data_IF_078112884727
#
_entry.id   IF_078112884727
#
_cell.length_a   1.000
_cell.length_b   1.000
_cell.length_c   1.000
_cell.angle_alpha   90.00
_cell.angle_beta   90.00
_cell.angle_gamma   90.00
#
_symmetry.space_group_name_H-M   'P 1'
#
loop_
_entity.id
_entity.type
_entity.pdbx_description
1 polymer ?
#
# COMPACT_ATOMS: atom_id res chain seq x y z
N UNK A 1 16.31 -26.18 -1.93
CA UNK A 1 16.00 -25.39 -2.40
C UNK A 1 14.40 -24.89 -2.25
N UNK A 2 13.45 -25.80 -2.19
CA UNK A 2 12.33 -25.36 -1.73
C UNK A 2 11.85 -25.23 -0.43
N UNK A 3 13.04 -25.43 0.99
CA UNK A 3 12.16 -25.21 1.95
C UNK A 3 13.38 -23.67 2.28
N UNK A 4 14.05 -23.82 1.50
CA UNK A 4 15.14 -21.86 1.69
C UNK A 4 13.89 -21.02 1.00
N UNK A 5 13.25 -21.28 -0.38
CA UNK A 5 12.31 -20.06 -0.81
C UNK A 5 10.59 -20.05 0.49
N UNK A 6 10.55 -21.52 0.71
CA UNK A 6 9.76 -21.24 1.52
C UNK A 6 9.90 -20.27 2.85
N UNK A 7 11.07 -20.29 3.33
CA UNK A 7 11.38 -19.77 4.33
C UNK A 7 11.50 -17.97 3.83
N UNK A 8 12.19 -17.46 2.85
CA UNK A 8 12.26 -16.60 2.48
C UNK A 8 10.90 -15.86 2.22
N UNK A 9 9.95 -16.67 1.73
CA UNK A 9 8.74 -16.23 1.57
C UNK A 9 7.48 -15.61 2.32
N UNK A 10 8.23 -16.58 4.09
CA UNK A 10 7.56 -16.41 5.39
C UNK A 10 8.78 -15.28 6.21
N UNK A 11 9.35 -15.34 5.69
CA UNK A 11 10.15 -13.60 6.25
C UNK A 11 10.14 -12.16 5.52
N UNK A 12 9.48 -12.41 4.40
CA UNK A 12 8.99 -10.66 3.38
C UNK A 12 7.73 -10.34 4.23
N UNK A 13 7.38 -11.21 5.32
CA UNK A 13 5.59 -10.66 5.99
C UNK A 13 6.21 -9.25 7.11
N UNK A 14 7.71 -9.52 7.06
CA UNK A 14 8.13 -8.50 8.11
C UNK A 14 8.92 -7.51 7.82
N UNK A 15 9.01 -6.25 7.65
CA UNK A 15 9.70 -4.85 7.38
C UNK A 15 10.47 -4.12 8.61
N UNK A 16 11.37 -4.05 8.33
CA UNK A 16 12.58 -3.45 8.73
C UNK A 16 12.68 -1.55 8.78
N UNK A 17 13.46 -0.61 9.71
CA UNK A 17 13.24 0.56 9.25
C UNK A 17 14.65 0.46 7.94
N UNK A 18 15.77 -0.52 7.91
CA UNK A 18 16.73 -0.73 7.11
C UNK A 18 16.33 -0.98 5.45
N UNK A 19 15.04 -2.08 5.64
CA UNK A 19 14.29 -2.03 4.17
C UNK A 19 13.65 -0.57 4.57
N UNK A 20 12.62 -0.14 5.11
CA UNK A 20 12.32 1.19 4.53
C UNK A 20 13.45 1.98 3.95
N UNK A 21 14.32 2.08 4.74
CA UNK A 21 15.51 2.96 3.79
C UNK A 21 16.16 2.52 2.48
N UNK A 22 16.73 1.23 2.31
CA UNK A 22 16.75 0.80 1.06
C UNK A 22 15.74 1.58 0.11
N UNK A 23 14.51 1.11 0.57
CA UNK A 23 13.36 1.15 -0.65
C UNK A 23 13.22 2.66 -1.14
N UNK A 24 13.36 3.78 -0.07
CA UNK A 24 13.63 4.83 -0.20
C UNK A 24 14.86 5.42 -0.98
N UNK A 25 15.70 4.75 -0.77
CA UNK A 25 17.22 5.35 -1.87
C UNK A 25 16.70 4.48 -2.90
N UNK A 26 15.94 3.37 -2.94
CA UNK A 26 15.68 2.75 -4.73
C UNK A 26 14.23 3.64 -5.25
N UNK A 27 13.72 4.53 -4.50
CA UNK A 27 12.20 5.09 -4.95
C UNK A 27 12.78 6.04 -4.15
N UNK A 28 13.52 7.33 -5.16
CA UNK A 28 13.51 8.73 -4.68
C UNK A 28 13.06 9.88 -4.66
N UNK A 29 11.48 9.56 -4.98
CA UNK A 29 10.41 10.25 -5.18
C UNK A 29 9.15 9.58 -4.41
N UNK A 30 9.67 8.49 -3.83
CA UNK A 30 8.46 7.88 -3.05
C UNK A 30 8.72 9.12 -1.54
N UNK A 31 7.34 9.73 -0.77
CA UNK A 31 7.23 9.73 0.36
C UNK A 31 6.32 9.47 1.21
N UNK A 32 6.03 10.08 2.70
CA UNK A 32 4.65 9.24 3.74
C UNK A 32 3.37 9.38 2.74
N UNK A 33 3.05 10.47 1.75
CA UNK A 33 2.17 10.53 0.85
C UNK A 33 2.06 10.04 -0.40
N UNK A 34 2.85 9.06 -0.55
CA UNK A 34 3.15 8.46 -1.73
C UNK A 34 4.64 8.59 -3.07
N UNK A 35 4.11 9.02 -4.22
CA UNK A 35 5.12 9.42 -5.22
C UNK A 35 5.05 11.29 -5.43
N UNK A 36 6.01 11.44 -4.87
CA UNK A 36 6.37 13.61 -5.00
C UNK A 36 6.49 13.41 -6.61
N UNK A 37 6.93 15.02 -6.98
CA UNK A 37 7.37 15.40 -7.88
C UNK A 37 9.11 15.61 -8.37
N UNK A 38 9.44 15.49 -9.18
CA UNK A 38 10.90 16.20 -9.63
C UNK A 38 11.12 17.29 -8.95
N UNK A 39 12.66 17.48 -8.76
CA UNK A 39 13.35 18.87 -8.29
C UNK A 39 13.41 19.67 -9.50
N UNK A 40 13.38 19.04 -10.71
CA UNK A 40 13.38 19.42 -12.25
C UNK A 40 12.20 20.27 -13.03
N UNK A 41 11.21 20.47 -12.51
CA UNK A 41 9.86 21.15 -12.76
C UNK A 41 10.35 22.69 -12.06
N UNK A 42 9.63 23.28 -13.07
CA UNK A 42 9.39 25.04 -13.08
C UNK A 42 8.88 25.17 -11.93
N UNK A 43 9.13 26.17 -11.35
CA UNK A 43 7.79 26.66 -10.28
C UNK A 43 6.51 26.96 -10.71
N UNK A 44 5.61 27.09 -11.91
CA UNK A 44 4.94 26.89 -12.32
C UNK A 44 4.30 25.97 -12.21
N UNK A 45 5.07 24.91 -12.36
CA UNK A 45 4.52 23.13 -12.12
C UNK A 45 3.88 22.86 -10.73
N UNK A 46 4.44 23.33 -9.83
CA UNK A 46 4.01 23.16 -8.36
C UNK A 46 2.95 24.24 -8.00
N UNK A 47 2.74 25.66 -8.33
CA UNK A 47 1.39 26.13 -8.15
C UNK A 47 0.34 24.94 -8.51
N UNK A 48 0.75 24.73 -10.23
CA UNK A 48 -0.83 23.74 -10.55
C UNK A 48 -1.20 22.82 -9.62
N UNK A 49 0.28 22.15 -9.70
CA UNK A 49 -0.33 20.36 -8.96
C UNK A 49 0.08 20.35 -7.86
N UNK A 50 0.39 21.12 -6.88
CA UNK A 50 0.71 20.79 -5.41
C UNK A 50 -0.18 22.01 -4.68
N UNK A 51 -1.20 21.31 -4.96
CA UNK A 51 -2.39 22.89 -3.49
C UNK A 51 -1.67 24.22 -3.72
N UNK A 52 -1.49 24.96 -4.86
CA UNK A 52 -0.88 26.16 -5.18
C UNK A 52 0.92 26.24 -4.01
N UNK A 53 1.40 25.19 -3.56
CA UNK A 53 2.55 25.45 -2.69
C UNK A 53 3.66 25.92 -3.73
N UNK A 54 4.24 26.65 -3.42
CA UNK A 54 5.85 27.50 -4.18
C UNK A 54 6.82 26.20 -4.19
N UNK A 55 7.37 26.12 -5.69
CA UNK A 55 8.77 24.89 -5.30
C UNK A 55 9.58 24.76 -4.07
N UNK A 56 9.68 25.73 -3.56
CA UNK A 56 10.79 25.59 -2.02
C UNK A 56 9.70 24.76 -1.22
N UNK A 57 8.81 25.45 -0.77
CA UNK A 57 8.32 25.63 0.08
C UNK A 57 7.05 23.59 0.18
N UNK A 58 6.99 22.81 -1.39
CA UNK A 58 6.83 21.60 -1.71
C UNK A 58 7.92 20.74 -1.30
N UNK A 59 9.42 21.14 -1.86
CA UNK A 59 10.43 20.34 -1.57
C UNK A 59 10.91 20.40 0.18
N UNK A 60 10.94 21.33 0.79
CA UNK A 60 10.70 21.41 2.18
C UNK A 60 9.79 20.32 2.84
N UNK A 61 8.45 20.17 2.60
CA UNK A 61 7.58 19.55 2.33
C UNK A 61 7.68 18.10 2.35
N UNK A 62 8.32 17.66 1.29
CA UNK A 62 8.74 16.47 0.69
C UNK A 62 9.58 15.97 1.43
N UNK A 63 10.71 16.60 1.79
CA UNK A 63 11.90 16.36 2.97
C UNK A 63 11.65 15.80 4.42
N UNK A 64 10.30 16.74 4.46
CA UNK A 64 9.87 16.62 6.15
C UNK A 64 8.90 15.13 5.70
N UNK A 65 8.23 14.62 4.88
CA UNK A 65 7.11 13.80 4.58
C UNK A 65 8.18 12.51 4.15
N UNK A 66 8.96 12.15 4.20
CA UNK A 66 10.29 11.43 3.44
C UNK A 66 10.75 10.75 4.99
N UNK A 67 11.42 11.80 5.84
CA UNK A 67 11.29 11.43 7.41
C UNK A 67 10.69 11.00 7.92
N UNK A 68 9.31 11.01 7.82
CA UNK A 68 7.90 10.60 8.64
C UNK A 68 7.92 9.21 7.88
N UNK A 69 8.02 8.75 6.33
CA UNK A 69 8.07 7.78 5.72
C UNK A 69 9.38 6.80 6.74
N UNK A 70 10.56 7.27 6.92
CA UNK A 70 11.37 6.32 7.13
C UNK A 70 11.21 5.92 8.88
N UNK A 71 10.47 6.52 9.95
CA UNK A 71 10.08 6.36 10.54
C UNK A 71 8.36 6.05 10.63
N UNK A 72 7.77 5.20 9.60
CA UNK A 72 6.59 5.01 9.88
C UNK A 72 6.58 2.84 10.02
N UNK A 73 7.11 2.37 10.56
CA UNK A 73 7.57 0.95 10.42
C UNK A 73 6.54 0.22 10.98
N UNK A 74 5.46 0.60 11.90
CA UNK A 74 4.13 0.16 12.54
C UNK A 74 2.76 0.15 11.32
N UNK A 75 3.18 1.56 10.49
CA UNK A 75 2.41 1.65 9.27
C UNK A 75 2.50 0.62 8.20
N UNK A 76 4.07 0.69 7.83
CA UNK A 76 4.26 -0.38 6.80
C UNK A 76 4.08 -1.88 7.09
N UNK A 77 4.25 -2.24 8.24
CA UNK A 77 4.32 -3.81 9.04
C UNK A 77 2.62 -3.87 8.91
N UNK A 78 1.54 -2.97 9.16
CA UNK A 78 0.50 -3.55 9.17
C UNK A 78 -0.13 -3.50 7.02
N UNK A 79 0.46 -2.87 6.94
CA UNK A 79 0.63 -2.80 5.73
C UNK A 79 1.05 -4.54 5.37
N UNK A 80 2.11 -4.57 5.02
CA UNK A 80 2.54 -6.36 5.20
C UNK A 80 1.91 -7.29 5.30
N UNK A 81 1.54 -7.03 6.46
CA UNK A 81 0.19 -7.90 7.35
C UNK A 81 -1.04 -7.88 6.41
N UNK A 82 -1.78 -6.77 5.73
CA UNK A 82 -2.47 -6.96 4.92
C UNK A 82 -1.98 -7.91 3.31
N UNK A 83 -1.23 -7.32 2.51
CA UNK A 83 -0.51 -7.22 1.25
C UNK A 83 -0.08 -9.17 1.25
N UNK A 84 0.13 -9.90 2.87
CA UNK A 84 0.32 -11.16 2.54
C UNK A 84 -0.91 -11.70 2.28
N UNK A 85 -2.01 -11.36 2.21
CA UNK A 85 -3.54 -12.24 1.33
C UNK A 85 -3.51 -11.67 0.39
N UNK A 86 -2.78 -10.98 -0.43
CA UNK A 86 -2.55 -10.79 -1.95
C UNK A 86 -1.72 -11.08 -2.95
N UNK A 87 -2.56 -11.82 -4.07
CA UNK A 87 -1.78 -12.81 -4.76
C UNK A 87 -1.04 -12.07 -5.69
N UNK A 88 0.01 -11.95 -5.62
CA UNK A 88 1.09 -11.31 -6.62
C UNK A 88 0.81 -11.76 -7.86
N UNK A 89 1.07 -10.38 -9.21
CA UNK A 89 0.61 -11.06 -10.34
C UNK A 89 1.94 -10.38 -11.30
N UNK A 90 3.06 -11.14 -11.78
CA UNK A 90 3.92 -10.38 -12.99
C UNK A 90 3.58 -9.49 -13.94
N UNK A 91 2.06 -9.72 -14.36
CA UNK A 91 1.77 -9.09 -15.72
C UNK A 91 0.84 -7.53 -15.37
N UNK A 92 1.48 -6.77 -16.13
CA UNK A 92 1.13 -4.83 -15.52
C UNK A 92 -0.29 -5.18 -15.67
N UNK A 93 -0.87 -4.46 -14.63
CA UNK A 93 -2.71 -4.42 -14.56
C UNK A 93 -2.59 -3.13 -13.69
N UNK A 94 -4.08 -2.40 -13.83
CA UNK A 94 -4.15 -0.59 -13.83
C UNK A 94 -5.56 -1.27 -13.13
N UNK A 95 -5.92 -1.69 -11.87
CA UNK A 95 -6.83 -1.96 -11.60
C UNK A 95 -6.97 -1.89 -10.15
N UNK A 96 -5.64 -2.24 -9.17
CA UNK A 96 -5.59 -1.79 -7.70
C UNK A 96 -4.74 -0.59 -7.44
N UNK A 97 -5.52 0.37 -7.05
CA UNK A 97 -4.63 1.97 -6.71
C UNK A 97 -4.43 1.82 -5.56
N UNK A 98 -3.18 1.99 -4.95
CA UNK A 98 -2.33 2.30 -3.59
C UNK A 98 -3.52 2.89 -2.92
N UNK A 99 -3.99 4.18 -3.44
CA UNK A 99 -5.21 5.17 -2.23
C UNK A 99 -6.53 4.18 -1.62
N UNK A 100 -6.62 3.66 -2.52
CA UNK A 100 -8.26 2.47 -2.22
C UNK A 100 -7.68 1.37 -1.57
N UNK A 101 -6.46 0.81 -1.85
CA UNK A 101 -6.10 0.17 -0.86
C UNK A 101 -5.55 0.12 0.17
N UNK A 102 -5.12 1.65 0.51
CA UNK A 102 -5.03 2.21 1.93
C UNK A 102 -5.48 2.16 2.34
N UNK A 103 -6.78 2.34 2.19
CA UNK A 103 -8.22 2.25 3.05
C UNK A 103 -8.62 1.06 3.49
N UNK A 104 -8.33 0.24 2.30
CA UNK A 104 -8.83 -1.07 2.77
C UNK A 104 -7.62 -1.60 4.20
N UNK A 105 -6.71 -1.38 4.03
CA UNK A 105 -5.88 -2.04 5.08
C UNK A 105 -6.02 -1.42 6.20
N UNK A 106 -6.59 -0.20 6.12
CA UNK A 106 -7.23 0.39 7.54
C UNK A 106 -8.66 -0.31 8.18
N UNK A 107 -9.51 -0.48 6.96
CA UNK A 107 -10.37 -0.98 7.49
C UNK A 107 -10.30 -2.78 7.86
N UNK A 108 -9.49 -3.46 7.11
CA UNK A 108 -9.09 -4.97 7.72
C UNK A 108 -8.61 -4.95 9.36
N UNK A 109 -7.80 -3.89 9.40
CA UNK A 109 -7.16 -3.77 11.44
C UNK A 109 -8.24 -3.36 11.95
N UNK A 110 -9.10 -2.37 11.43
CA UNK A 110 -10.25 -1.89 12.45
C UNK A 110 -11.50 -3.16 12.63
N UNK A 111 -11.16 -4.09 11.72
CA UNK A 111 -12.00 -5.90 12.08
C UNK A 111 -11.22 -6.43 12.71
N UNK A 112 -9.93 -5.95 12.66
CA UNK A 112 -9.23 -7.48 13.81
C UNK A 112 -9.37 -6.82 15.03
N UNK A 113 -9.53 -5.35 15.01
CA UNK A 113 -9.65 -4.95 16.47
C UNK A 113 -7.92 -5.09 17.42
N UNK A 114 -6.79 -5.14 16.80
CA UNK A 114 -5.46 -5.30 17.53
C UNK A 114 -4.91 -4.10 17.63
N UNK A 115 -5.51 -2.60 16.99
CA UNK A 115 -3.99 -1.72 16.95
C UNK A 115 -5.50 -0.55 17.63
N UNK A 116 -4.99 0.84 18.40
CA UNK A 116 -6.09 1.42 18.51
C UNK A 116 -5.99 2.39 17.72
N UNK A 117 -5.14 2.29 16.64
CA UNK A 117 -5.07 3.50 15.35
C UNK A 117 -4.49 2.70 14.14
N UNK A 118 -5.73 2.44 13.33
CA UNK A 118 -5.34 1.38 12.37
C UNK A 118 -4.94 2.07 10.83
N UNK A 119 -4.61 3.78 11.03
CA UNK A 119 -3.99 4.19 10.09
C UNK A 119 -2.89 4.07 9.52
N UNK A 120 -2.79 4.00 8.09
CA UNK A 120 -1.71 3.91 7.17
C UNK A 120 -1.32 5.00 6.17
N UNK A 121 -0.65 5.15 5.95
CA UNK A 121 0.02 6.37 5.27
C UNK A 121 -0.18 6.02 3.91
N UNK A 122 -0.33 6.51 2.86
CA UNK A 122 -0.14 5.73 0.93
C UNK A 122 0.89 5.39 0.55
N UNK A 123 1.86 6.07 1.03
CA UNK A 123 4.16 5.60 1.27
C UNK A 123 3.65 4.83 2.13
N UNK A 124 3.29 4.53 3.20
CA UNK A 124 3.64 3.34 3.91
C UNK A 124 2.91 2.25 3.17
N UNK A 125 2.27 2.26 2.58
CA UNK A 125 1.59 1.07 2.01
C UNK A 125 1.97 0.47 0.43
N UNK A 126 2.54 2.09 -0.37
CA UNK A 126 3.77 1.41 -1.58
C UNK A 126 4.95 0.60 -1.31
N UNK A 127 5.66 1.46 -0.19
CA UNK A 127 6.88 0.73 0.33
C UNK A 127 6.76 -0.62 0.79
N UNK A 128 5.31 -0.56 1.93
CA UNK A 128 5.30 -2.18 1.95
C UNK A 128 5.04 -3.25 0.91
N UNK A 129 4.49 -2.68 -0.29
CA UNK A 129 4.27 -3.18 -1.51
C UNK A 129 5.77 -3.72 -2.26
N UNK A 130 6.09 -3.10 -2.28
CA UNK A 130 7.89 -2.50 -2.72
C UNK A 130 8.50 -4.09 -2.10
N UNK A 131 8.42 -3.76 -0.89
CA UNK A 131 9.52 -4.63 0.26
C UNK A 131 8.52 -6.33 -0.02
N UNK A 132 7.50 -6.28 -0.44
CA UNK A 132 6.55 -7.54 -0.24
C UNK A 132 7.54 -8.59 -2.01
N UNK A 133 7.89 -7.35 -2.61
CA UNK A 133 8.07 -7.23 -4.36
C UNK A 133 6.78 -7.79 -5.04
N UNK A 134 6.23 -6.39 -5.29
CA UNK A 134 5.00 -6.83 -5.49
C UNK A 134 5.68 -5.72 -6.58
N UNK A 135 4.83 -5.64 -8.01
CA UNK A 135 5.43 -4.37 -9.11
C UNK A 135 4.72 -3.55 -8.74
N UNK A 136 5.15 -2.67 -8.38
CA UNK A 136 4.21 -0.74 -8.30
C UNK A 136 4.58 -0.05 -9.82
N UNK A 137 3.11 0.40 -10.06
CA UNK A 137 3.51 1.19 -11.18
C UNK A 137 3.15 2.69 -10.86
N UNK A 138 4.08 3.74 -10.96
CA UNK A 138 3.53 4.87 -10.84
C UNK A 138 2.35 5.66 -11.85
N UNK A 139 1.01 6.18 -11.38
CA UNK A 139 -0.25 6.16 -11.81
C UNK A 139 0.14 7.40 -13.04
N UNK A 140 0.80 8.17 -12.85
CA UNK A 140 1.53 9.13 -13.78
C UNK A 140 2.28 10.37 -13.05
N UNK A 141 3.20 11.24 -13.59
CA UNK A 141 3.48 11.87 -12.85
C UNK A 141 3.62 12.71 -12.24
N UNK A 142 2.14 13.43 -11.98
CA UNK A 142 0.95 14.57 -11.83
C UNK A 142 0.18 13.94 -10.01
N UNK A 143 0.70 12.36 -9.85
CA UNK A 143 -0.25 11.44 -9.17
C UNK A 143 0.63 11.20 -8.05
N UNK A 144 -0.22 11.52 -6.98
CA UNK A 144 0.88 10.31 -5.30
C UNK A 144 0.84 8.78 -5.68
N UNK A 145 -0.26 8.56 -6.35
CA UNK A 145 -0.70 7.02 -6.47
C UNK A 145 -0.23 5.78 -7.31
N UNK A 146 -0.39 4.86 -7.02
CA UNK A 146 0.15 3.85 -7.60
C UNK A 146 -0.85 2.75 -8.22
N UNK A 147 -0.78 1.56 -8.84
CA UNK A 147 -0.98 0.60 -9.13
C UNK A 147 -0.43 -0.54 -8.66
N UNK A 148 -0.92 -1.55 -7.90
CA UNK A 148 -0.34 -2.51 -7.30
C UNK A 148 -1.00 -3.85 -8.54
N UNK A 149 0.09 -4.47 -8.84
CA UNK A 149 -0.23 -5.47 -9.89
C UNK A 149 -0.01 -6.55 -8.69
N UNK A 150 -1.66 -6.93 -8.38
CA UNK A 150 -1.96 -8.04 -7.45
C UNK A 150 -2.98 -8.88 -8.29
N UNK A 151 -3.67 -9.98 -7.96
CA UNK A 151 -5.11 -10.50 -8.46
C UNK A 151 -6.22 -9.91 -7.79
N UNK A 152 -7.14 -10.04 -8.62
CA UNK A 152 -8.69 -9.17 -7.94
C UNK A 152 -9.19 -10.66 -7.47
N UNK A 153 -8.49 -11.85 -7.60
CA UNK A 153 -9.15 -13.08 -7.55
C UNK A 153 -8.51 -13.15 -5.88
N UNK A 154 -7.75 -12.10 -5.22
CA UNK A 154 -6.87 -12.18 -3.83
C UNK A 154 -8.35 -12.92 -2.69
N UNK A 155 -8.09 -13.18 -1.37
CA UNK A 155 -8.93 -13.55 -0.91
C UNK A 155 -9.35 -12.13 -0.16
N UNK A 156 -8.66 -11.82 0.17
CA UNK A 156 -8.87 -10.09 0.65
C UNK A 156 -9.52 -9.02 0.30
N UNK A 157 -9.29 -9.36 -1.25
CA UNK A 157 -10.38 -8.57 -2.23
C UNK A 157 -11.37 -8.93 -2.58
N UNK A 158 -11.60 -10.13 -2.72
CA UNK A 158 -13.36 -10.97 -3.00
C UNK A 158 -14.27 -10.34 -1.49
N UNK A 159 -13.26 -10.95 0.04
CA UNK A 159 -13.50 -10.67 1.00
C UNK A 159 -14.10 -8.97 1.37
N UNK A 160 -13.64 -7.87 0.87
CA UNK A 160 -13.59 -6.08 0.91
C UNK A 160 -15.36 -6.17 -0.55
N UNK A 161 -14.72 -6.81 -1.44
CA UNK A 161 -16.15 -6.71 -2.81
C UNK A 161 -17.36 -7.47 -1.96
N UNK A 162 -17.54 -8.68 -1.37
CA UNK A 162 -18.79 -8.75 -0.59
C UNK A 162 -19.47 -8.25 0.51
N UNK A 163 -18.18 -7.30 0.94
CA UNK A 163 -19.15 -6.79 2.56
C UNK A 163 -19.61 -5.18 2.06
N UNK A 164 -18.72 -4.82 0.96
CA UNK A 164 -19.79 -3.19 -0.10
C UNK A 164 -20.77 -3.86 -0.59
N UNK A 165 -21.09 -5.23 -0.60
CA UNK A 165 -22.16 -5.72 -0.63
C UNK A 165 -23.21 -6.07 0.20
N UNK A 166 -23.22 -6.42 1.51
CA UNK A 166 -22.97 -7.34 2.55
C UNK A 166 -25.04 -6.85 2.63
N UNK A 167 -25.93 -6.10 2.32
CA UNK A 167 -27.41 -6.18 2.32
C UNK A 167 -28.13 -6.69 0.83
N UNK A 168 -27.49 -7.36 0.14
CA UNK A 168 -27.87 -7.91 -0.96
C UNK A 168 -27.49 -8.99 -1.39
N UNK A 169 -26.61 -9.96 -0.34
CA UNK A 169 -25.88 -11.00 -0.56
C UNK A 169 -26.72 -12.44 -0.27
N UNK A 170 -26.23 -13.69 -1.49
CA UNK A 170 -27.85 -14.38 -1.52
C UNK A 170 -26.78 -15.33 -0.80
N UNK A 171 -27.09 -16.52 -0.08
CA UNK A 171 -26.94 -17.63 0.77
C UNK A 171 -25.26 -17.99 0.32
N UNK A 172 -25.42 -18.32 -1.37
CA UNK A 172 -23.66 -19.12 -1.65
C UNK A 172 -22.62 -17.97 -0.76
N UNK A 173 -23.09 -16.25 -1.43
CA UNK A 173 -22.30 -14.93 -0.96
C UNK A 173 -21.94 -15.45 0.30
N UNK A 174 -22.76 -15.38 1.41
CA UNK A 174 -22.29 -15.83 2.93
C UNK A 174 -21.77 -16.68 3.36
N UNK A 175 -21.76 -17.66 2.98
CA UNK A 175 -21.20 -18.99 2.69
C UNK A 175 -19.31 -18.38 2.34
N UNK A 176 -19.52 -17.73 1.21
CA UNK A 176 -18.32 -17.22 0.88
C UNK A 176 -17.32 -16.66 1.77
N UNK A 177 -18.21 -15.58 2.43
CA UNK A 177 -17.67 -14.61 3.09
C UNK A 177 -17.23 -15.11 4.60
N UNK A 178 -17.79 -16.23 5.29
CA UNK A 178 -17.46 -16.51 6.26
C UNK A 178 -16.14 -17.83 5.59
N UNK A 179 -15.88 -18.57 4.84
CA UNK A 179 -14.98 -18.69 4.05
C UNK A 179 -13.41 -18.19 3.77
N UNK A 180 -14.08 -16.87 3.65
CA UNK A 180 -12.75 -15.56 3.42
C UNK A 180 -12.38 -15.02 4.53
N UNK A 181 -12.99 -15.05 5.59
CA UNK A 181 -13.23 -14.35 7.04
C UNK A 181 -11.55 -15.02 7.45
N UNK A 182 -12.36 -16.57 7.48
CA UNK A 182 -11.28 -17.51 7.90
C UNK A 182 -9.70 -17.53 7.91
N UNK A 183 -9.90 -17.71 6.04
CA UNK A 183 -9.07 -17.43 5.44
C UNK A 183 -7.96 -16.36 5.71
N UNK A 184 -8.71 -14.92 6.14
CA UNK A 184 -7.70 -13.88 6.33
C UNK A 184 -7.25 -13.66 7.49
N UNK A 185 -8.13 -14.27 8.55
CA UNK A 185 -7.86 -14.73 10.10
C UNK A 185 -8.84 -13.52 11.07
N UNK A 186 -10.00 -13.17 10.21
CA UNK A 186 -11.17 -12.58 10.89
C UNK A 186 -11.91 -13.99 11.30
#
# INVERSE_FOLDING_TARGET
MAQLQKKSDSLNHLITLADIERILEQEPLLDYNGFGHSDSYHESFYKRYTFQDSKAEYLQNFKKNRESLKKALDECQRCCMYLQHLKKIKATRYNLGSYTFKHSVEYYHRQLNHFDNAYVSNGAFICAALHMGFKVIRKNDTSPNAWICASIQSDIVMWGRLLDQQNSLEPKELKLLAKLEKKIGL
#
